data_IF_724362191450
#
_entry.id   IF_724362191450
#
_cell.length_a   1.000
_cell.length_b   1.000
_cell.length_c   1.000
_cell.angle_alpha   90.00
_cell.angle_beta   90.00
_cell.angle_gamma   90.00
#
_symmetry.space_group_name_H-M   'P 1'
#
loop_
_entity.id
_entity.type
_entity.pdbx_description
1 polymer ?
#
# COMPACT_ATOMS: atom_id res chain seq x y z
N UNK A 1 4.48 -34.44 9.27
CA UNK A 1 5.02 -33.69 9.20
C UNK A 1 4.11 -32.64 8.54
N UNK A 2 3.93 -31.34 8.87
CA UNK A 2 2.94 -30.24 8.35
C UNK A 2 3.75 -29.15 7.08
N UNK A 3 3.81 -29.90 5.96
CA UNK A 3 4.16 -28.65 4.41
C UNK A 3 4.25 -27.95 4.74
N UNK A 4 2.62 -27.68 4.61
CA UNK A 4 2.07 -25.81 4.43
C UNK A 4 3.15 -24.74 5.52
N UNK A 5 3.20 -25.12 6.89
CA UNK A 5 3.92 -24.19 7.50
C UNK A 5 5.43 -24.17 7.40
N UNK A 6 5.97 -25.30 6.63
CA UNK A 6 7.98 -25.54 6.44
C UNK A 6 7.77 -24.62 4.88
N UNK A 7 6.92 -24.53 4.08
CA UNK A 7 6.72 -24.20 3.08
C UNK A 7 6.66 -22.47 3.13
N UNK A 8 6.03 -22.48 3.60
CA UNK A 8 5.40 -20.94 4.09
C UNK A 8 6.78 -20.11 4.67
N UNK A 9 7.03 -20.70 5.43
CA UNK A 9 8.80 -20.22 6.43
C UNK A 9 9.80 -19.82 5.31
N UNK A 10 10.03 -21.25 4.17
CA UNK A 10 10.98 -20.46 3.37
C UNK A 10 10.62 -19.55 2.68
N UNK A 11 9.38 -19.55 2.18
CA UNK A 11 8.75 -18.29 1.07
C UNK A 11 8.84 -17.13 1.82
N UNK A 12 8.77 -17.13 3.25
CA UNK A 12 8.77 -15.50 3.68
C UNK A 12 9.58 -15.44 4.48
N UNK A 13 10.89 -16.45 4.51
CA UNK A 13 12.18 -15.85 4.88
C UNK A 13 12.64 -15.07 3.34
N UNK A 14 12.71 -16.17 2.53
CA UNK A 14 13.00 -15.78 0.89
C UNK A 14 12.79 -14.54 0.68
N UNK A 15 11.92 -13.98 0.98
CA UNK A 15 11.23 -12.98 0.64
C UNK A 15 11.86 -11.92 1.71
N UNK A 16 11.61 -11.94 2.65
CA UNK A 16 11.52 -10.54 3.34
C UNK A 16 12.55 -10.88 5.02
N UNK A 17 13.88 -11.35 4.12
CA UNK A 17 15.54 -11.81 5.01
C UNK A 17 15.45 -10.40 4.76
N UNK A 18 15.62 -9.61 3.96
CA UNK A 18 16.39 -7.73 4.31
C UNK A 18 15.80 -7.16 5.20
N UNK A 19 14.53 -7.43 5.58
CA UNK A 19 14.16 -6.77 7.07
C UNK A 19 14.66 -6.81 8.16
N UNK A 20 15.29 -8.68 8.38
CA UNK A 20 16.04 -8.27 9.73
C UNK A 20 17.61 -8.19 9.89
N UNK A 21 17.85 -6.86 8.94
CA UNK A 21 19.00 -6.64 9.10
C UNK A 21 19.15 -4.91 9.78
N UNK A 22 19.82 -4.22 10.34
CA UNK A 22 19.83 -3.26 11.31
C UNK A 22 19.73 -1.71 10.30
N UNK A 23 19.03 -0.80 10.90
CA UNK A 23 18.63 0.40 10.26
C UNK A 23 17.38 0.55 10.22
N UNK A 24 16.71 1.60 9.28
CA UNK A 24 15.61 2.13 9.51
C UNK A 24 15.25 1.74 7.74
N UNK A 25 13.80 1.47 7.62
CA UNK A 25 12.94 1.17 6.33
C UNK A 25 12.99 2.54 5.21
N UNK A 26 13.93 2.55 4.27
CA UNK A 26 14.40 3.72 3.45
C UNK A 26 14.23 3.06 1.91
N UNK A 27 13.19 3.68 1.23
CA UNK A 27 13.41 2.21 -0.36
C UNK A 27 12.07 3.23 -0.65
N UNK A 28 11.86 4.67 -2.02
CA UNK A 28 11.25 5.00 -2.51
C UNK A 28 10.22 5.54 -2.18
N UNK A 29 9.06 5.02 -1.87
CA UNK A 29 7.43 5.72 -0.96
C UNK A 29 7.75 4.72 0.54
N UNK A 30 8.88 3.66 0.50
CA UNK A 30 8.63 3.06 2.09
C UNK A 30 10.12 3.96 2.95
N UNK A 31 9.46 5.19 3.30
CA UNK A 31 10.22 5.98 4.77
C UNK A 31 9.70 5.60 6.01
N UNK A 32 10.20 4.70 6.51
CA UNK A 32 9.79 4.40 8.35
C UNK A 32 10.81 4.85 8.90
N UNK A 33 11.14 5.94 9.75
CA UNK A 33 11.82 6.44 10.44
C UNK A 33 11.29 5.90 11.81
N UNK A 34 12.34 5.46 12.48
CA UNK A 34 12.35 4.92 14.45
C UNK A 34 11.48 5.72 15.29
N UNK A 35 11.15 7.12 14.80
CA UNK A 35 10.36 7.97 15.38
C UNK A 35 9.84 9.17 14.82
N UNK A 36 9.23 8.62 13.72
CA UNK A 36 8.50 9.75 13.10
C UNK A 36 7.71 10.79 13.99
N UNK A 37 7.63 11.82 12.87
CA UNK A 37 6.55 13.16 13.55
C UNK A 37 5.06 12.64 13.73
N UNK A 38 4.40 12.73 14.96
CA UNK A 38 2.67 13.20 14.58
C UNK A 38 2.43 14.26 14.64
N UNK A 39 2.64 14.29 13.13
CA UNK A 39 2.14 15.70 12.65
C UNK A 39 0.62 15.51 12.20
N UNK A 40 -0.27 16.71 11.71
CA UNK A 40 -1.27 16.45 10.81
C UNK A 40 -0.98 15.71 9.57
N UNK A 41 0.48 15.79 8.64
CA UNK A 41 0.29 14.74 7.72
C UNK A 41 -0.07 13.53 7.53
N UNK A 42 0.73 13.11 9.24
CA UNK A 42 0.46 11.53 9.72
C UNK A 42 -0.59 10.99 9.76
N UNK A 43 -1.54 12.08 10.00
CA UNK A 43 -2.81 11.82 10.54
C UNK A 43 -4.08 12.01 9.26
N UNK A 44 -3.58 12.25 8.06
CA UNK A 44 -4.01 12.59 6.93
C UNK A 44 -4.88 14.73 6.80
N UNK A 45 -5.01 14.75 8.03
CA UNK A 45 -5.06 16.45 8.21
C UNK A 45 -4.08 17.38 7.51
N UNK A 46 -2.95 17.33 6.37
CA UNK A 46 -2.13 18.01 6.28
C UNK A 46 -2.48 18.06 5.26
N UNK A 47 -1.74 18.88 3.95
CA UNK A 47 -1.63 19.56 2.81
C UNK A 47 -1.70 18.32 1.67
N UNK A 48 -1.81 17.46 1.80
CA UNK A 48 -1.17 16.08 0.86
C UNK A 48 -2.67 15.05 1.04
N UNK A 49 -2.82 14.60 -0.22
CA UNK A 49 -3.80 13.88 -0.01
C UNK A 49 -3.89 12.69 1.04
N UNK A 50 -4.91 11.98 1.89
CA UNK A 50 -4.27 11.28 3.05
C UNK A 50 -3.88 9.57 2.85
N UNK A 51 -3.51 10.02 1.71
CA UNK A 51 -3.17 8.27 0.97
C UNK A 51 -2.15 7.24 2.05
N UNK A 52 -1.69 7.80 3.23
CA UNK A 52 -1.24 6.89 4.23
C UNK A 52 -1.93 7.00 5.73
N UNK A 53 -3.27 7.86 5.91
CA UNK A 53 -3.83 7.75 6.95
C UNK A 53 -4.38 5.97 6.87
N UNK A 54 -4.95 5.19 7.98
CA UNK A 54 -4.20 5.63 9.04
C UNK A 54 -2.79 5.00 9.39
N UNK A 55 -1.91 4.16 8.56
CA UNK A 55 -0.51 4.36 8.87
C UNK A 55 0.29 4.96 9.31
N UNK A 56 0.55 6.13 9.15
CA UNK A 56 1.59 7.07 9.35
C UNK A 56 1.34 7.63 10.71
N UNK A 57 0.14 8.14 11.20
CA UNK A 57 -0.39 8.46 12.40
C UNK A 57 -0.50 6.95 13.37
N UNK A 58 -0.52 5.95 13.23
CA UNK A 58 -0.12 4.84 13.93
C UNK A 58 1.46 4.44 14.19
N UNK A 59 1.95 4.70 12.93
CA UNK A 59 3.64 4.57 13.38
C UNK A 59 3.98 5.71 14.07
N UNK A 60 3.80 6.73 13.82
CA UNK A 60 4.22 7.84 14.71
C UNK A 60 3.51 8.04 16.10
N UNK A 61 2.31 7.18 16.27
CA UNK A 61 1.88 7.50 17.72
C UNK A 61 2.90 5.95 18.43
N UNK A 62 3.21 4.51 17.71
CA UNK A 62 3.79 3.60 18.46
C UNK A 62 5.27 3.89 17.90
N UNK A 63 5.97 4.64 17.71
CA UNK A 63 7.32 5.43 17.87
C UNK A 63 7.33 6.31 18.89
N UNK A 64 6.29 6.78 19.80
CA UNK A 64 7.10 7.50 20.94
C UNK A 64 7.20 6.11 21.95
N UNK A 65 7.09 4.89 22.02
CA UNK A 65 7.15 3.89 22.65
C UNK A 65 8.32 2.53 21.96
N UNK A 66 7.99 2.44 20.73
CA UNK A 66 8.98 1.67 20.01
C UNK A 66 9.41 1.76 18.97
N UNK A 67 10.53 1.82 18.59
CA UNK A 67 11.11 2.14 17.08
C UNK A 67 10.14 1.78 15.95
N UNK A 68 9.46 2.80 15.12
CA UNK A 68 8.52 2.35 14.44
C UNK A 68 8.72 1.66 12.96
N UNK A 69 9.91 1.83 12.78
CA UNK A 69 10.63 0.97 11.85
C UNK A 69 10.46 -0.87 11.74
N UNK A 70 10.82 -1.20 13.30
CA UNK A 70 10.54 -2.20 13.72
C UNK A 70 9.36 -3.00 13.63
N UNK A 71 8.44 -1.85 14.22
CA UNK A 71 6.75 -2.25 14.47
C UNK A 71 6.49 -2.37 12.52
N UNK A 72 6.58 -1.53 11.82
CA UNK A 72 6.19 -2.27 10.22
C UNK A 72 6.59 -3.48 10.19
N UNK A 73 7.96 -3.74 10.07
CA UNK A 73 8.48 -4.76 9.56
C UNK A 73 7.73 -6.01 10.56
N UNK A 74 7.22 -5.73 11.54
CA UNK A 74 6.15 -6.98 12.76
C UNK A 74 5.24 -6.95 11.87
N UNK A 75 5.19 -6.21 11.22
CA UNK A 75 3.17 -5.87 10.66
C UNK A 75 3.59 -6.99 9.08
N UNK A 76 4.37 -6.84 8.32
CA UNK A 76 4.99 -7.36 7.12
C UNK A 76 4.80 -8.68 7.16
N UNK A 77 5.56 -9.18 8.57
CA UNK A 77 5.88 -10.62 8.55
C UNK A 77 4.66 -11.04 9.58
N UNK A 78 4.07 -10.68 9.61
CA UNK A 78 2.47 -10.43 10.75
C UNK A 78 1.35 -10.74 9.25
N UNK A 79 1.37 -10.11 8.38
CA UNK A 79 0.73 -10.13 7.23
C UNK A 79 0.61 -11.09 6.15
N UNK A 80 1.85 -11.59 6.19
CA UNK A 80 2.52 -12.53 5.44
C UNK A 80 2.25 -14.10 5.77
N UNK A 81 2.46 -14.00 7.04
CA UNK A 81 1.81 -15.64 8.07
C UNK A 81 0.20 -15.43 7.71
N UNK A 82 -0.37 -14.53 8.05
CA UNK A 82 -2.25 -14.52 8.17
C UNK A 82 -2.07 -14.79 6.80
N UNK A 83 -1.77 -14.13 5.32
CA UNK A 83 -2.01 -14.57 4.11
C UNK A 83 -1.81 -15.76 3.83
N UNK A 84 -0.14 -16.62 4.61
CA UNK A 84 -0.61 -18.40 4.08
C UNK A 84 -1.47 -18.81 5.07
N UNK A 85 -1.46 -18.02 5.77
CA UNK A 85 -3.00 -18.57 6.75
C UNK A 85 -4.14 -18.85 6.07
N UNK A 86 -4.86 -17.29 5.23
CA UNK A 86 -5.62 -17.43 4.43
C UNK A 86 -5.81 -18.53 3.26
N UNK A 87 -4.19 -18.88 2.68
CA UNK A 87 -4.41 -19.50 0.95
C UNK A 87 -4.49 -20.83 1.78
N UNK A 88 -3.88 -21.34 2.62
CA UNK A 88 -4.09 -22.63 3.53
C UNK A 88 -5.68 -23.18 3.69
N UNK A 89 -6.61 -21.86 4.32
CA UNK A 89 -7.70 -22.35 4.71
C UNK A 89 -8.13 -22.11 3.54
N UNK A 90 -8.49 -21.18 2.62
CA UNK A 90 -9.05 -21.40 1.37
C UNK A 90 -8.90 -22.65 0.19
N UNK A 91 -7.59 -23.00 0.37
CA UNK A 91 -7.19 -24.08 -0.69
C UNK A 91 -8.14 -25.15 0.07
N UNK A 92 -8.09 -25.51 1.65
CA UNK A 92 -8.81 -26.60 2.27
C UNK A 92 -10.26 -26.39 2.16
N UNK A 93 -10.98 -25.21 2.73
CA UNK A 93 -12.35 -24.96 1.41
C UNK A 93 -12.50 -25.48 0.65
N UNK A 94 -12.06 -24.93 -0.03
CA UNK A 94 -11.88 -25.26 -1.63
C UNK A 94 -11.70 -27.34 -1.78
N UNK A 95 -11.56 -27.89 -0.64
CA UNK A 95 -10.95 -29.43 -0.81
C UNK A 95 -9.84 -29.61 -1.36
N UNK A 96 -8.92 -29.03 -1.76
CA UNK A 96 -7.57 -28.82 -2.21
C UNK A 96 -6.76 -30.33 -1.32
N UNK A 97 -6.11 -30.79 -2.57
CA UNK A 97 -4.71 -31.66 -2.24
C UNK A 97 -3.96 -30.71 -1.69
N UNK A 98 -2.54 -31.50 -1.11
CA UNK A 98 -1.63 -31.12 -0.57
C UNK A 98 -0.69 -30.57 -1.01
N UNK A 99 -0.52 -30.31 -2.26
CA UNK A 99 0.48 -30.35 -3.54
C UNK A 99 -0.23 -28.70 -3.99
N UNK A 100 -1.71 -28.51 -4.29
CA UNK A 100 -2.42 -27.84 -5.21
C UNK A 100 -2.54 -26.71 -2.96
N UNK A 101 -2.93 -27.13 -2.61
CA UNK A 101 -2.16 -26.09 -1.09
C UNK A 101 -1.22 -25.47 -1.02
N UNK A 102 0.09 -26.39 -1.79
CA UNK A 102 0.89 -25.44 -1.68
C UNK A 102 1.15 -24.42 -2.91
N UNK A 103 0.89 -24.75 -3.99
CA UNK A 103 0.75 -24.27 -4.85
C UNK A 103 0.01 -22.62 -4.67
N UNK A 104 -1.62 -22.96 -4.24
CA UNK A 104 -1.95 -21.77 -3.92
C UNK A 104 -1.40 -20.67 -2.50
N UNK A 105 -0.44 -21.26 -1.97
CA UNK A 105 0.20 -20.59 -0.97
C UNK A 105 1.24 -19.48 -1.10
N UNK A 106 1.89 -20.57 -2.52
CA UNK A 106 2.86 -19.51 -2.99
C UNK A 106 1.93 -18.71 -3.91
N UNK A 107 1.21 -18.93 -4.41
CA UNK A 107 0.51 -17.79 -5.09
C UNK A 107 0.35 -16.44 -4.32
N UNK A 108 0.27 -16.82 -3.29
CA UNK A 108 -0.39 -15.60 -2.08
C UNK A 108 0.86 -14.96 -2.06
N UNK A 109 1.76 -15.60 -1.44
CA UNK A 109 3.25 -15.13 -1.19
C UNK A 109 4.21 -14.57 -1.94
N UNK A 110 4.10 -15.30 -3.05
CA UNK A 110 5.38 -15.18 -4.51
C UNK A 110 4.16 -14.64 -5.52
N UNK A 111 4.15 -13.55 -5.59
CA UNK A 111 3.99 -13.02 -7.27
C UNK A 111 4.33 -11.54 -7.56
N UNK A 112 3.99 -11.08 -8.76
CA UNK A 112 4.85 -9.89 -9.32
C UNK A 112 3.99 -8.96 -8.39
N UNK A 113 2.72 -8.60 -7.83
CA UNK A 113 2.51 -7.75 -7.11
C UNK A 113 2.73 -7.40 -6.04
N UNK A 114 3.17 -8.87 -5.19
CA UNK A 114 4.21 -8.87 -3.85
C UNK A 114 5.62 -8.10 -4.40
N UNK A 115 6.39 -8.56 -5.24
CA UNK A 115 7.69 -8.21 -4.98
C UNK A 115 7.85 -6.72 -5.68
N UNK A 116 6.87 -6.27 -6.68
CA UNK A 116 7.15 -5.05 -7.38
C UNK A 116 6.59 -4.14 -5.94
N UNK A 117 5.59 -4.39 -5.27
CA UNK A 117 4.89 -3.44 -4.30
C UNK A 117 5.58 -3.41 -3.07
N UNK A 118 6.17 -4.18 -2.82
CA UNK A 118 7.29 -4.34 -2.11
C UNK A 118 8.79 -3.10 -2.38
N UNK A 119 8.75 -3.13 -3.75
CA UNK A 119 10.13 -2.50 -4.22
C UNK A 119 9.70 -1.08 -4.33
N UNK A 120 8.19 -1.06 -4.70
CA UNK A 120 7.93 0.21 -4.70
C UNK A 120 8.02 1.60 -3.37
N UNK A 121 7.84 -0.01 -2.19
CA UNK A 121 7.36 0.60 -0.77
C UNK A 121 6.01 0.80 -0.47
N UNK A 122 5.32 0.13 -1.07
CA UNK A 122 3.64 -0.14 -0.97
C UNK A 122 3.38 -0.85 -0.40
N UNK A 123 4.51 -1.23 1.19
CA UNK A 123 4.34 -2.72 2.10
C UNK A 123 3.04 -2.66 2.74
N UNK A 124 2.22 -1.79 2.96
CA UNK A 124 1.44 -1.85 3.88
C UNK A 124 0.08 -2.18 2.29
N UNK A 125 0.08 -2.02 1.65
CA UNK A 125 -0.79 -2.66 0.34
C UNK A 125 -0.53 -4.04 0.26
N UNK A 126 0.74 -4.72 0.19
CA UNK A 126 1.02 -5.95 0.34
C UNK A 126 0.40 -6.87 1.42
N UNK A 127 0.12 -6.36 2.67
CA UNK A 127 -0.27 -6.73 3.61
C UNK A 127 -1.89 -7.07 3.59
N UNK A 128 -2.34 -6.01 3.01
CA UNK A 128 -3.44 -5.77 2.46
C UNK A 128 -3.89 -6.95 1.13
N UNK A 129 -3.47 -7.16 0.26
CA UNK A 129 -3.09 -8.15 -1.05
C UNK A 129 -3.14 -9.42 0.09
N UNK A 130 -2.02 -9.95 0.71
CA UNK A 130 -1.86 -10.71 1.42
C UNK A 130 -3.33 -11.53 2.35
N UNK A 131 -3.81 -10.35 2.85
CA UNK A 131 -4.83 -10.39 3.94
C UNK A 131 -6.73 -11.10 2.96
N UNK A 132 -6.35 -10.55 1.61
CA UNK A 132 -7.86 -10.76 0.80
C UNK A 132 -8.47 -12.25 0.91
N UNK A 133 -7.05 -13.20 0.48
CA UNK A 133 -7.70 -14.71 0.40
C UNK A 133 -8.45 -15.26 1.84
N UNK A 134 -7.78 -14.56 3.09
CA UNK A 134 -8.39 -14.65 4.62
C UNK A 134 -9.73 -13.85 4.74
N UNK A 135 -10.10 -12.68 4.01
CA UNK A 135 -11.25 -11.84 4.01
C UNK A 135 -12.21 -13.00 3.38
N UNK A 136 -11.39 -13.35 2.44
CA UNK A 136 -12.96 -14.07 1.26
C UNK A 136 -13.15 -15.82 2.03
N UNK A 137 -12.36 -16.18 2.71
CA UNK A 137 -13.02 -17.59 3.28
C UNK A 137 -13.26 -17.27 4.24
N UNK A 138 -13.22 -16.69 5.46
CA UNK A 138 -13.72 -15.76 6.34
C UNK A 138 -15.13 -15.65 6.54
N UNK A 139 -15.50 -14.73 5.51
CA UNK A 139 -16.54 -14.57 5.05
C UNK A 139 -17.07 -15.50 4.36
N UNK A 140 -16.75 -16.48 3.59
CA UNK A 140 -17.61 -17.72 3.14
C UNK A 140 -17.98 -18.74 4.02
N UNK A 141 -16.77 -18.74 5.11
CA UNK A 141 -17.44 -19.55 5.53
C UNK A 141 -17.89 -19.66 7.11
N UNK A 142 -19.24 -18.53 6.80
CA UNK A 142 -19.44 -18.02 8.17
C UNK A 142 -18.84 -17.34 9.15
N UNK A 143 -17.32 -17.14 9.17
CA UNK A 143 -16.35 -16.71 10.63
C UNK A 143 -16.67 -15.06 10.08
N UNK A 144 -17.55 -14.50 10.40
CA UNK A 144 -17.48 -12.47 10.24
C UNK A 144 -16.07 -12.20 11.46
N UNK A 145 -16.28 -12.44 12.13
CA UNK A 145 -15.41 -11.72 13.26
C UNK A 145 -13.64 -12.08 12.69
N UNK A 146 -13.96 -13.26 12.16
CA UNK A 146 -12.12 -12.99 11.77
C UNK A 146 -11.82 -12.40 10.01
N UNK A 147 -13.25 -12.21 9.47
CA UNK A 147 -13.21 -11.35 8.46
C UNK A 147 -12.86 -9.78 8.74
N UNK A 148 -13.68 -9.63 10.10
CA UNK A 148 -13.75 -8.39 10.15
C UNK A 148 -12.36 -7.77 10.78
N UNK A 149 -11.28 -8.40 11.87
CA UNK A 149 -10.26 -8.28 12.33
C UNK A 149 -9.44 -8.12 11.07
N UNK A 150 -9.25 -8.95 9.93
CA UNK A 150 -8.28 -9.10 8.60
C UNK A 150 -8.70 -7.74 7.91
N UNK A 151 -9.76 -7.21 7.47
CA UNK A 151 -10.60 -6.22 7.54
C UNK A 151 -9.55 -4.57 7.65
N UNK A 152 -10.16 -4.59 9.23
CA UNK A 152 -9.04 -3.82 9.54
C UNK A 152 -7.50 -3.82 9.89
N UNK A 153 -6.86 -5.01 9.78
CA UNK A 153 -5.17 -5.09 9.03
C UNK A 153 -5.14 -4.61 7.57
N UNK A 154 -6.26 -4.94 7.23
CA UNK A 154 -5.67 -4.38 5.80
C UNK A 154 -5.77 -3.11 5.27
N UNK A 155 -6.74 -2.30 6.12
CA UNK A 155 -7.49 -1.00 5.93
C UNK A 155 -6.37 -0.05 6.65
N UNK A 156 -4.70 -0.22 6.92
CA UNK A 156 -4.05 0.73 6.87
C UNK A 156 -3.61 1.45 5.74
N UNK A 157 -3.92 1.19 4.76
CA UNK A 157 -3.95 2.40 3.57
C UNK A 157 -5.29 2.62 3.24
N UNK A 158 -5.86 3.76 2.29
CA UNK A 158 -7.12 3.81 1.62
C UNK A 158 -7.57 1.91 1.16
N UNK A 159 -6.48 2.36 -0.04
CA UNK A 159 -6.44 1.35 -1.14
C UNK A 159 -6.60 -0.17 -0.84
N UNK A 160 -6.45 -0.64 0.43
CA UNK A 160 -6.37 -1.20 1.18
C UNK A 160 -8.12 -1.61 1.73
N UNK A 161 -8.26 -0.69 2.53
CA UNK A 161 -9.38 -0.66 3.37
C UNK A 161 -10.38 -1.00 2.23
N UNK A 162 -10.89 -0.26 1.25
CA UNK A 162 -12.04 -0.56 -0.43
C UNK A 162 -11.82 -1.65 -0.53
N UNK A 163 -10.61 -2.66 -1.06
CA UNK A 163 -10.15 -3.81 -1.30
C UNK A 163 -10.92 -4.94 -0.23
N UNK A 164 -10.58 -4.85 1.14
CA UNK A 164 -10.66 -5.25 2.39
C UNK A 164 -12.54 -5.27 2.49
N UNK A 165 -13.00 -3.71 2.30
CA UNK A 165 -14.51 -3.54 1.98
C UNK A 165 -15.11 -4.70 1.12
N UNK A 166 -14.44 -4.47 0.02
CA UNK A 166 -15.32 -4.98 -1.49
C UNK A 166 -15.18 -6.54 -1.17
N UNK A 167 -14.17 -7.10 -0.50
CA UNK A 167 -13.27 -8.75 -0.53
C UNK A 167 -14.63 -9.44 0.43
N UNK A 168 -15.11 -8.37 2.23
CA UNK A 168 -15.93 -8.65 3.00
C UNK A 168 -17.28 -9.00 2.64
N UNK A 169 -17.90 -7.60 2.10
CA UNK A 169 -19.22 -7.40 1.43
C UNK A 169 -19.54 -8.66 0.49
N UNK A 170 -18.91 -8.45 -0.39
CA UNK A 170 -18.72 -9.72 -1.15
C UNK A 170 -19.33 -11.41 -1.25
N UNK A 171 -18.52 -11.58 0.03
CA UNK A 171 -18.31 -12.74 0.47
C UNK A 171 -18.87 -13.12 1.66
N UNK A 172 -19.43 -12.12 2.40
CA UNK A 172 -19.93 -12.10 4.13
C UNK A 172 -21.30 -11.98 3.81
N UNK A 173 -22.15 -13.18 3.17
CA UNK A 173 -23.43 -12.74 2.14
C UNK A 173 -24.17 -12.57 3.77
N UNK A 174 -24.40 -13.04 4.64
CA UNK A 174 -25.30 -13.64 5.81
C UNK A 174 -24.79 -12.04 7.22
N UNK A 175 -23.84 -11.77 6.74
CA UNK A 175 -23.46 -10.22 7.67
C UNK A 175 -23.22 -9.20 6.70
N UNK A 176 -23.93 -9.32 5.58
CA UNK A 176 -23.53 -7.90 4.61
C UNK A 176 -23.63 -6.36 5.26
N UNK A 177 -24.35 -6.22 6.23
CA UNK A 177 -24.68 -5.09 6.50
C UNK A 177 -23.81 -4.68 7.70
N UNK A 178 -23.34 -5.32 8.37
CA UNK A 178 -22.34 -5.22 9.45
C UNK A 178 -21.13 -4.98 9.21
N UNK A 179 -20.70 -5.75 7.92
CA UNK A 179 -19.33 -6.09 7.38
C UNK A 179 -19.01 -4.81 6.38
N UNK A 180 -20.03 -4.50 6.16
CA UNK A 180 -20.25 -2.44 5.21
C UNK A 180 -20.16 -1.98 6.31
N UNK A 181 -20.96 -1.82 7.36
CA UNK A 181 -20.71 -0.54 8.69
C UNK A 181 -19.07 -0.69 8.93
N UNK A 182 -18.44 -1.80 9.44
CA UNK A 182 -17.37 -2.02 9.69
C UNK A 182 -16.52 -1.75 8.90
N UNK A 183 -16.32 -2.03 7.16
CA UNK A 183 -15.46 -1.58 6.57
C UNK A 183 -15.26 -0.05 6.41
N UNK A 184 -16.15 0.46 6.12
CA UNK A 184 -17.14 1.79 6.27
C UNK A 184 -15.99 2.67 7.28
N UNK A 185 -16.53 2.29 8.65
CA UNK A 185 -15.50 2.51 9.79
C UNK A 185 -13.76 2.84 9.47
N UNK A 186 -13.52 1.27 8.84
CA UNK A 186 -12.11 1.12 8.64
C UNK A 186 -12.07 2.44 7.43
N UNK A 187 -12.43 2.72 6.58
CA UNK A 187 -12.03 4.11 5.71
C UNK A 187 -12.09 5.48 5.78
N UNK A 188 -12.49 5.62 7.53
CA UNK A 188 -13.10 7.60 7.92
C UNK A 188 -11.50 7.81 7.97
N UNK A 189 -10.58 7.24 8.43
CA UNK A 189 -9.27 8.02 8.81
C UNK A 189 -8.38 8.78 7.27
N UNK A 190 -9.11 8.22 6.50
CA UNK A 190 -8.68 8.27 4.95
C UNK A 190 -9.66 9.71 4.41
N UNK A 191 -10.98 8.98 4.84
CA UNK A 191 -12.36 9.31 3.95
C UNK A 191 -12.87 10.83 4.53
N UNK A 192 -12.86 10.92 5.79
CA UNK A 192 -13.18 11.89 6.25
C UNK A 192 -11.79 13.42 5.64
N UNK A 193 -10.97 12.82 5.73
CA UNK A 193 -9.86 14.07 5.32
C UNK A 193 -10.13 14.35 3.77
N UNK A 194 -9.91 13.07 3.07
CA UNK A 194 -10.17 13.57 1.69
C UNK A 194 -11.72 14.36 0.98
N UNK A 195 -12.74 13.80 1.61
CA UNK A 195 -14.20 15.10 2.03
C UNK A 195 -13.22 16.63 2.29
N UNK A 196 -12.54 16.57 3.16
CA UNK A 196 -12.37 18.04 3.70
C UNK A 196 -11.66 18.94 2.59
N UNK A 197 -10.69 17.82 2.07
CA UNK A 197 -9.41 18.59 1.22
C UNK A 197 -9.51 18.09 0.06
N UNK A 198 -10.22 18.53 -1.18
CA UNK A 198 -10.54 18.16 -2.59
C UNK A 198 -9.17 18.52 -3.18
N UNK A 199 -8.54 17.96 -3.08
CA UNK A 199 -7.03 18.75 -4.11
C UNK A 199 -7.39 18.09 -5.79
N UNK A 200 -7.16 18.99 -6.81
CA UNK A 200 -7.48 18.69 -7.95
C UNK A 200 -6.18 17.72 -8.48
N UNK A 201 -5.86 17.05 -8.67
CA UNK A 201 -5.27 16.53 -9.90
C UNK A 201 -5.34 16.08 -11.04
N UNK A 202 -4.03 16.57 -11.77
CA UNK A 202 -3.96 16.81 -13.36
C UNK A 202 -4.39 15.83 -14.01
N UNK A 203 -5.05 15.98 -15.03
CA UNK A 203 -5.06 14.73 -16.57
C UNK A 203 -4.01 13.91 -16.81
N UNK A 204 -2.82 14.70 -16.66
CA UNK A 204 -1.37 13.81 -17.02
C UNK A 204 -1.08 13.05 -16.02
N UNK A 205 -1.53 12.98 -14.86
CA UNK A 205 -1.10 11.92 -13.90
C UNK A 205 -1.95 10.62 -14.30
N UNK A 206 -2.69 10.47 -14.90
CA UNK A 206 -3.27 9.03 -15.56
C UNK A 206 -2.75 8.30 -16.47
N UNK A 207 -2.09 9.10 -17.70
CA UNK A 207 -0.93 8.49 -17.97
C UNK A 207 0.54 8.21 -17.62
N UNK A 208 1.33 8.67 -16.85
CA UNK A 208 2.65 8.60 -15.98
C UNK A 208 2.32 7.15 -15.26
N UNK A 209 1.13 6.95 -14.88
CA UNK A 209 1.23 5.71 -13.68
C UNK A 209 0.02 4.63 -14.53
N UNK A 210 -0.01 4.84 -15.90
CA UNK A 210 -0.71 3.79 -16.44
C UNK A 210 0.10 2.29 -16.36
N UNK A 211 -0.53 1.31 -16.21
CA UNK A 211 0.05 -0.14 -16.15
C UNK A 211 0.93 -0.21 -17.07
N UNK A 212 2.38 -0.69 -16.71
CA UNK A 212 3.62 -1.09 -17.83
C UNK A 212 3.55 -2.23 -17.96
N UNK A 213 4.31 -2.33 -19.58
CA UNK A 213 4.01 -3.06 -20.21
C UNK A 213 5.64 -3.89 -20.02
N UNK A 214 5.77 -5.52 -19.78
CA UNK A 214 6.79 -6.16 -19.47
C UNK A 214 7.51 -6.74 -20.55
N UNK A 215 8.55 -7.70 -20.41
CA UNK A 215 9.28 -8.26 -21.33
C UNK A 215 8.23 -9.16 -22.10
N UNK A 216 7.84 -9.19 -23.50
CA UNK A 216 7.55 -10.15 -24.49
C UNK A 216 6.11 -10.45 -23.65
N UNK A 217 5.17 -10.22 -23.00
CA UNK A 217 3.81 -9.83 -22.54
C UNK A 217 3.34 -8.85 -22.62
N UNK A 218 3.29 -7.66 -23.20
CA UNK A 218 3.17 -6.64 -23.16
C UNK A 218 1.95 -5.80 -21.48
N UNK A 219 1.52 -5.08 -21.74
CA UNK A 219 0.43 -4.41 -20.38
C UNK A 219 -0.57 -5.80 -19.96
N UNK A 220 -1.26 -6.24 -21.18
CA UNK A 220 -2.30 -7.08 -20.73
C UNK A 220 -1.60 -7.99 -19.88
N UNK A 221 -0.91 -8.69 -20.82
CA UNK A 221 0.22 -10.29 -20.26
C UNK A 221 0.55 -9.64 -18.98
N UNK A 222 0.90 -8.65 -18.47
CA UNK A 222 1.50 -8.44 -17.31
C UNK A 222 0.91 -8.22 -16.12
N UNK A 223 -0.55 -7.56 -16.35
CA UNK A 223 -1.50 -7.41 -15.65
C UNK A 223 -2.05 -8.67 -15.21
N UNK A 224 -2.24 -9.56 -16.10
CA UNK A 224 -3.30 -10.91 -15.79
C UNK A 224 -2.23 -11.94 -14.67
N UNK A 225 -0.81 -11.38 -14.64
CA UNK A 225 -0.02 -12.64 -14.04
C UNK A 225 0.34 -11.50 -12.82
N UNK A 226 -0.52 -10.64 -12.56
CA UNK A 226 -0.69 -9.25 -10.79
C UNK A 226 0.59 -8.79 -10.86
N UNK A 227 1.48 -8.79 -12.31
CA UNK A 227 2.40 -7.44 -12.66
C UNK A 227 2.04 -5.87 -13.20
N UNK A 228 3.06 -5.23 -13.40
CA UNK A 228 2.24 -4.31 -14.41
C UNK A 228 2.57 -2.59 -13.30
N UNK A 229 3.69 -2.92 -12.80
CA UNK A 229 3.61 -1.30 -11.81
C UNK A 229 4.43 -0.41 -12.72
N UNK A 230 4.24 0.73 -12.67
CA UNK A 230 4.41 1.81 -13.48
C UNK A 230 5.84 2.58 -13.45
N UNK A 231 6.19 1.98 -12.08
CA UNK A 231 7.75 2.30 -11.89
C UNK A 231 8.72 1.19 -12.07
N UNK A 232 9.17 1.93 -13.61
CA UNK A 232 10.45 0.75 -13.94
C UNK A 232 11.45 0.58 -12.81
N UNK A 233 12.06 0.83 -11.85
CA UNK A 233 13.05 0.78 -11.19
C UNK A 233 12.47 -0.19 -9.84
N UNK A 234 10.77 -0.63 -9.93
CA UNK A 234 10.40 -1.50 -8.84
C UNK A 234 9.79 -2.90 -9.54
N UNK A 235 10.49 -3.46 -11.35
CA UNK A 235 10.28 -4.06 -11.95
C UNK A 235 11.38 -5.57 -11.49
N UNK A 236 11.07 -6.67 -11.18
CA UNK A 236 12.30 -7.20 -10.67
C UNK A 236 12.95 -7.75 -12.39
N UNK A 237 14.50 -7.39 -12.41
CA UNK A 237 15.01 -8.13 -13.89
C UNK A 237 14.73 -8.84 -14.23
N UNK A 238 14.42 -10.23 -13.77
CA UNK A 238 13.97 -11.45 -14.55
C UNK A 238 12.59 -11.55 -15.37
N UNK A 239 11.73 -10.38 -14.74
CA UNK A 239 10.59 -9.59 -15.41
C UNK A 239 10.63 -9.54 -16.89
N UNK A 240 11.65 -8.44 -16.96
CA UNK A 240 12.39 -7.97 -18.28
C UNK A 240 12.91 -8.96 -19.67
N UNK A 241 13.63 -10.38 -19.12
CA UNK A 241 13.62 -11.53 -19.43
C UNK A 241 12.86 -12.57 -19.80
N UNK A 242 11.86 -12.52 -19.66
CA UNK A 242 10.73 -13.28 -20.21
C UNK A 242 10.20 -14.26 -19.64
N UNK A 243 10.56 -13.82 -18.57
CA UNK A 243 9.49 -14.72 -16.74
C UNK A 243 8.25 -14.13 -16.85
N UNK A 244 8.07 -12.83 -17.31
CA UNK A 244 6.74 -12.66 -17.63
C UNK A 244 5.71 -13.86 -18.31
N UNK A 245 6.26 -14.27 -19.10
CA UNK A 245 5.56 -14.91 -19.78
C UNK A 245 5.01 -16.51 -18.59
N UNK A 246 5.63 -16.87 -17.77
CA UNK A 246 5.21 -17.56 -16.49
C UNK A 246 4.23 -17.18 -16.05
N UNK A 247 3.63 -16.20 -16.26
CA UNK A 247 1.85 -15.20 -15.61
C UNK A 247 1.27 -15.46 -16.27
N UNK A 248 1.38 -15.31 -17.83
CA UNK A 248 0.17 -15.73 -18.58
C UNK A 248 -0.02 -17.19 -19.07
N UNK A 249 0.61 -18.16 -18.67
CA UNK A 249 1.03 -19.64 -18.64
C UNK A 249 -0.11 -20.05 -17.42
N UNK A 250 0.52 -19.61 -16.40
CA UNK A 250 -0.51 -19.51 -15.27
C UNK A 250 -1.77 -19.30 -15.58
N UNK A 251 -2.07 -18.11 -15.55
CA UNK A 251 -3.25 -17.18 -15.72
C UNK A 251 -3.76 -18.48 -16.95
N UNK A 252 -3.76 -18.65 -17.58
CA UNK A 252 -4.49 -19.69 -18.82
C UNK A 252 -4.81 -20.83 -18.16
N UNK A 253 -4.04 -21.96 -17.21
CA UNK A 253 -4.38 -22.75 -16.44
C UNK A 253 -5.01 -22.32 -15.62
N UNK A 254 -4.99 -21.18 -14.56
CA UNK A 254 -6.02 -21.10 -13.96
C UNK A 254 -7.67 -20.88 -14.08
N UNK A 255 -7.83 -20.46 -15.21
CA UNK A 255 -8.96 -20.40 -15.97
C UNK A 255 -10.01 -21.98 -16.41
N UNK A 256 -8.82 -22.86 -16.62
CA UNK A 256 -9.28 -24.35 -16.40
C UNK A 256 -10.47 -24.19 -15.16
N UNK A 257 -10.20 -23.54 -14.43
CA UNK A 257 -10.73 -24.35 -13.26
C UNK A 257 -11.75 -23.09 -12.87
N UNK A 258 -11.60 -22.19 -13.41
CA UNK A 258 -12.61 -21.07 -12.97
C UNK A 258 -14.48 -21.11 -13.11
N UNK A 259 -14.75 -22.20 -13.53
CA UNK A 259 -16.25 -23.03 -13.15
C UNK A 259 -15.93 -23.23 -11.65
N UNK A 260 -15.18 -23.79 -11.47
CA UNK A 260 -15.20 -24.06 -9.78
C UNK A 260 -14.89 -22.97 -8.52
N UNK A 261 -14.51 -21.70 -8.94
CA UNK A 261 -14.31 -20.52 -8.60
C UNK A 261 -15.66 -20.02 -7.84
N UNK A 262 -15.53 -19.59 -6.75
CA UNK A 262 -17.22 -19.12 -6.19
C UNK A 262 -16.98 -18.01 -6.90
N UNK A 263 -18.35 -17.37 -7.19
CA UNK A 263 -18.42 -16.78 -7.87
C UNK A 263 -18.29 -14.90 -7.87
N UNK A 264 -18.51 -14.72 -6.17
CA UNK A 264 -18.47 -13.18 -5.71
C UNK A 264 -16.47 -13.25 -5.85
N UNK A 265 -15.89 -14.42 -5.93
CA UNK A 265 -14.47 -14.17 -6.58
C UNK A 265 -14.32 -14.07 -7.50
N UNK A 266 -15.02 -14.09 -8.58
CA UNK A 266 -14.95 -14.12 -10.10
C UNK A 266 -15.07 -13.12 -10.03
N UNK A 267 -16.06 -12.44 -9.99
CA UNK A 267 -16.65 -10.88 -9.57
C UNK A 267 -15.22 -10.01 -9.06
N UNK A 268 -14.65 -10.25 -7.97
CA UNK A 268 -13.66 -9.30 -7.71
C UNK A 268 -12.55 -9.32 -8.54
N UNK A 269 -12.54 -10.50 -9.08
CA UNK A 269 -11.21 -10.57 -10.21
C UNK A 269 -11.45 -9.41 -11.59
N UNK A 270 -13.02 -10.00 -12.03
CA UNK A 270 -13.47 -8.97 -13.02
C UNK A 270 -13.08 -7.84 -12.98
N UNK A 271 -13.46 -7.33 -11.72
CA UNK A 271 -13.36 -5.77 -11.24
C UNK A 271 -12.38 -5.35 -11.25
N UNK A 272 -11.09 -6.20 -10.92
CA UNK A 272 -9.83 -5.64 -10.21
C UNK A 272 -9.34 -5.93 -11.57
N UNK A 273 -8.77 -7.06 -12.77
CA UNK A 273 -8.53 -6.68 -13.83
C UNK A 273 -9.15 -6.03 -14.82
N UNK A 274 -10.31 -6.10 -15.19
CA UNK A 274 -10.83 -5.22 -15.73
C UNK A 274 -10.95 -3.51 -15.86
N UNK A 275 -10.79 -3.21 -14.53
CA UNK A 275 -10.53 -1.84 -13.74
C UNK A 275 -8.78 -1.83 -14.84
N UNK A 276 -7.58 -2.42 -14.17
CA UNK A 276 -6.67 -2.18 -14.57
C UNK A 276 -6.31 -1.96 -15.77
N UNK A 277 -7.30 -2.94 -17.23
CA UNK A 277 -6.99 -3.12 -18.26
C UNK A 277 -7.76 -1.61 -18.96
N UNK A 278 -9.35 -1.18 -18.20
CA UNK A 278 -9.79 0.25 -18.82
C UNK A 278 -8.43 1.01 -18.47
N UNK A 279 -7.86 1.00 -17.20
CA UNK A 279 -7.15 2.06 -17.12
C UNK A 279 -6.00 2.28 -18.26
N UNK A 280 -5.29 1.56 -18.30
CA UNK A 280 -4.68 1.01 -19.71
C UNK A 280 -5.12 1.14 -21.13
N UNK A 281 -6.43 0.92 -21.39
CA UNK A 281 -6.89 1.12 -22.58
C UNK A 281 -7.34 2.87 -22.85
N UNK A 282 -8.32 3.12 -21.83
CA UNK A 282 -8.48 5.15 -22.10
C UNK A 282 -8.09 5.77 -20.73
N UNK A 283 -6.83 5.89 -21.14
CA UNK A 283 -6.17 6.44 -20.22
C UNK A 283 -6.41 8.43 -20.18
N UNK A 284 -7.15 8.74 -20.88
CA UNK A 284 -7.70 9.93 -21.15
C UNK A 284 -8.64 10.25 -20.34
N UNK A 285 -9.78 9.04 -20.36
CA UNK A 285 -10.74 8.73 -19.64
C UNK A 285 -10.98 8.90 -18.20
N UNK A 286 -9.70 8.20 -17.54
CA UNK A 286 -9.51 7.94 -16.21
C UNK A 286 -8.68 9.07 -16.02
N UNK A 287 -7.75 9.79 -16.73
CA UNK A 287 -7.15 11.29 -16.35
C UNK A 287 -8.43 12.49 -16.33
N UNK A 288 -9.47 12.37 -16.95
CA UNK A 288 -10.74 13.25 -16.65
C UNK A 288 -11.77 12.92 -15.48
N UNK A 289 -11.74 11.64 -14.75
CA UNK A 289 -12.19 10.83 -13.90
C UNK A 289 -11.24 11.23 -12.89
N UNK A 290 -9.78 11.01 -12.68
CA UNK A 290 -9.29 11.70 -11.98
C UNK A 290 -8.92 13.36 -11.28
N UNK A 291 -9.41 13.97 -11.97
CA UNK A 291 -9.69 15.28 -12.06
C UNK A 291 -10.74 15.70 -11.94
N UNK A 292 -11.81 14.93 -11.99
CA UNK A 292 -13.43 15.68 -11.84
C UNK A 292 -13.74 15.01 -10.31
N UNK A 293 -13.84 14.04 -10.35
CA UNK A 293 -14.24 13.21 -9.19
C UNK A 293 -13.37 13.54 -7.84
N UNK A 294 -13.56 13.56 -6.92
CA UNK A 294 -12.83 13.59 -5.63
C UNK A 294 -12.60 11.93 -5.42
N UNK A 295 -11.52 11.79 -4.81
CA UNK A 295 -11.00 10.49 -4.17
C UNK A 295 -10.98 9.64 -5.29
N UNK A 296 -10.83 9.86 -6.69
CA UNK A 296 -10.74 9.10 -8.00
C UNK A 296 -8.95 9.12 -8.18
N UNK A 297 -8.17 10.18 -7.87
CA UNK A 297 -7.17 9.55 -7.53
C UNK A 297 -6.68 8.27 -7.00
N UNK A 298 -7.06 7.88 -6.44
CA UNK A 298 -6.84 5.85 -5.76
C UNK A 298 -7.07 5.25 -6.73
N UNK A 299 -7.42 5.91 -8.20
CA UNK A 299 -7.12 4.28 -8.80
C UNK A 299 -6.08 4.58 -9.78
N UNK A 300 -5.70 5.89 -9.60
CA UNK A 300 -4.23 6.10 -10.94
C UNK A 300 -3.53 5.15 -10.91
N UNK A 301 -2.91 4.58 -9.80
CA UNK A 301 -1.82 3.38 -10.36
C UNK A 301 -2.84 2.07 -10.06
N UNK A 302 -3.36 2.04 -11.32
CA UNK A 302 -4.24 1.11 -11.53
C UNK A 302 -3.96 -0.34 -11.93
N UNK A 303 -2.77 -0.72 -11.59
CA UNK A 303 -2.28 -1.60 -11.63
C UNK A 303 -2.14 -2.40 -10.26
N UNK A 304 -2.60 -2.15 -8.86
CA UNK A 304 -2.92 -2.56 -8.34
C UNK A 304 -3.62 -3.22 -7.46
N UNK A 305 -4.68 -2.42 -8.62
CA UNK A 305 -6.19 -3.17 -8.55
C UNK A 305 -6.21 -4.62 -9.24
N UNK A 306 -5.26 -5.01 -9.45
CA UNK A 306 -4.98 -6.72 -9.94
C UNK A 306 -5.02 -7.97 -8.82
N UNK A 307 -4.89 -7.28 -7.30
CA UNK A 307 -4.83 -7.94 -6.54
C UNK A 307 -6.42 -8.33 -6.19
N UNK A 308 -7.28 -7.58 -6.59
CA UNK A 308 -8.50 -8.00 -6.17
C UNK A 308 -8.65 -9.47 -7.31
N UNK A 309 -8.26 -9.69 -7.85
CA UNK A 309 -7.75 -10.73 -8.21
C UNK A 309 -7.64 -12.21 -7.76
N UNK A 310 -6.57 -12.06 -6.63
CA UNK A 310 -5.81 -12.98 -5.86
C UNK A 310 -6.44 -14.34 -5.39
N UNK A 311 -7.56 -13.82 -4.61
CA UNK A 311 -8.50 -14.31 -3.96
C UNK A 311 -9.28 -16.08 -4.94
N UNK A 312 -9.64 -14.91 -6.31
CA UNK A 312 -9.95 -16.00 -7.27
C UNK A 312 -8.82 -16.85 -8.09
N UNK A 313 -7.60 -16.44 -7.60
CA UNK A 313 -5.99 -17.20 -8.17
C UNK A 313 -6.10 -18.26 -7.33
N UNK A 314 -6.18 -18.11 -5.97
CA UNK A 314 -6.15 -19.29 -5.29
C UNK A 314 -7.28 -20.24 -5.20
N UNK A 315 -8.27 -19.69 -5.26
CA UNK A 315 -9.47 -20.51 -5.01
C UNK A 315 -9.40 -21.51 -6.76
N UNK A 316 -8.98 -21.08 -7.88
CA UNK A 316 -8.87 -21.93 -8.82
C UNK A 316 -7.47 -22.66 -8.81
N UNK A 317 -6.22 -22.05 -8.45
CA UNK A 317 -5.07 -23.44 -8.03
C UNK A 317 -5.67 -24.53 -7.65
N UNK A 318 -6.23 -24.30 -6.38
CA UNK A 318 -7.21 -25.14 -5.15
C UNK A 318 -7.67 -25.87 -5.75
N UNK A 319 -8.44 -25.79 -6.80
CA UNK A 319 -9.70 -26.23 -7.47
C UNK A 319 -8.95 -27.03 -8.89
N UNK A 320 -7.91 -27.17 -9.27
CA UNK A 320 -6.91 -27.47 -9.99
C UNK A 320 -6.60 -28.77 -10.10
N UNK A 321 -6.66 -29.97 -11.07
CA UNK A 321 -6.14 -31.60 -10.88
C UNK A 321 -4.97 -31.26 -10.45
N UNK A 322 -4.90 -32.66 -9.61
CA UNK A 322 -3.70 -32.75 -9.27
C UNK A 322 -2.24 -32.95 -9.79
N UNK A 323 -1.98 -33.29 -10.98
CA UNK A 323 -1.59 -33.20 -11.86
C UNK A 323 -0.91 -31.73 -12.56
N UNK A 324 -1.79 -30.69 -12.74
CA UNK A 324 -1.72 -29.61 -12.73
C UNK A 324 -1.10 -28.80 -11.68
N UNK A 325 -1.54 -28.88 -10.36
CA UNK A 325 -1.07 -28.55 -8.97
C UNK A 325 0.38 -27.71 -9.19
N UNK A 326 1.56 -29.40 -9.65
CA UNK A 326 2.75 -28.76 -9.48
C UNK A 326 2.97 -27.97 -10.47
N UNK A 327 2.31 -28.17 -11.74
CA UNK A 327 2.64 -26.66 -12.90
C UNK A 327 1.81 -25.42 -11.91
N UNK A 328 1.07 -25.41 -11.71
CA UNK A 328 0.91 -24.13 -11.05
C UNK A 328 1.77 -23.45 -9.56
N UNK A 329 2.41 -24.87 -9.21
CA UNK A 329 3.41 -23.92 -8.15
C UNK A 329 4.64 -24.16 -8.76
N UNK A 330 5.15 -24.35 -9.45
CA UNK A 330 6.14 -23.88 -10.61
C UNK A 330 6.17 -22.52 -11.44
N UNK A 331 4.81 -22.05 -12.08
CA UNK A 331 4.93 -21.16 -12.80
C UNK A 331 4.60 -19.96 -12.21
N UNK A 332 4.07 -20.23 -10.75
CA UNK A 332 4.42 -19.28 -9.72
C UNK A 332 5.72 -18.64 -9.17
N UNK A 333 6.43 -19.84 -8.69
CA UNK A 333 7.84 -19.15 -8.30
C UNK A 333 8.90 -18.86 -9.51
N UNK A 334 8.48 -19.44 -10.45
CA UNK A 334 8.66 -18.96 -12.27
C UNK A 334 8.42 -17.15 -12.58
N UNK A 335 7.40 -16.36 -12.16
CA UNK A 335 6.85 -15.63 -12.79
C UNK A 335 8.59 -14.48 -12.32
N UNK A 336 8.71 -14.59 -10.59
CA UNK A 336 9.70 -13.80 -10.60
C UNK A 336 10.96 -14.99 -9.41
N UNK A 337 11.73 -16.09 -10.50
CA UNK A 337 13.04 -16.29 -9.46
C UNK A 337 13.70 -16.04 -9.24
N UNK A 338 13.93 -14.36 -9.53
CA UNK A 338 15.03 -13.55 -8.44
C UNK A 338 15.13 -13.01 -7.60
N UNK A 339 13.40 -13.22 -7.15
CA UNK A 339 12.96 -12.50 -5.99
C UNK A 339 13.28 -12.20 -4.50
N UNK A 340 13.93 -13.39 -4.11
CA UNK A 340 14.88 -13.24 -3.13
C UNK A 340 16.08 -12.15 -3.18
N UNK A 341 16.41 -12.12 -4.40
CA UNK A 341 18.47 -11.02 -4.52
C UNK A 341 17.19 -9.90 -4.96
N UNK A 342 16.63 -9.65 -6.10
CA UNK A 342 15.72 -8.59 -6.84
C UNK A 342 15.35 -7.68 -4.72
N UNK A 343 14.50 -8.14 -4.45
CA UNK A 343 14.14 -7.33 -2.88
C UNK A 343 15.82 -6.95 -1.77
N UNK A 344 16.91 -7.26 -2.01
CA UNK A 344 17.73 -6.92 -1.27
C UNK A 344 17.77 -5.68 -1.28
N UNK A 345 17.59 -4.15 -1.76
CA UNK A 345 17.26 -2.56 -1.64
C UNK A 345 16.44 -2.92 -0.63
N UNK A 346 15.32 -4.00 -0.37
CA UNK A 346 14.78 -3.18 1.48
C UNK A 346 15.38 -3.13 2.16
N UNK A 347 16.81 -3.71 2.26
CA UNK A 347 17.71 -3.34 3.93
C UNK A 347 17.58 -2.54 4.14
N UNK A 348 17.41 -2.04 5.56
CA UNK A 348 17.16 -0.93 6.28
C UNK A 348 18.38 -0.46 6.03
N UNK A 349 18.42 1.23 5.74
CA UNK A 349 19.44 2.18 5.94
C UNK A 349 19.40 2.81 7.35
N UNK A 350 21.28 3.12 7.59
CA UNK A 350 21.09 4.27 8.39
C UNK A 350 20.30 5.33 7.92
N UNK A 351 19.53 6.04 8.45
CA UNK A 351 18.61 7.65 8.17
C UNK A 351 19.40 8.56 9.51
N UNK A 352 19.67 9.84 9.05
CA UNK A 352 20.19 10.68 9.88
C UNK A 352 18.69 11.45 9.73
N UNK A 353 18.16 12.40 11.44
CA UNK A 353 17.82 13.58 11.17
C UNK A 353 18.36 14.09 12.46
N UNK A 354 18.91 15.52 12.24
CA UNK A 354 18.97 16.53 13.35
C UNK A 354 17.85 16.65 14.68
N UNK A 355 18.42 15.73 15.60
CA UNK A 355 17.09 15.87 16.40
C UNK A 355 17.30 17.40 17.12
N UNK A 356 18.12 17.96 17.36
CA UNK A 356 18.01 19.69 17.77
C UNK A 356 17.52 20.19 16.79
N UNK A 357 17.23 19.97 15.49
CA UNK A 357 15.92 20.66 15.06
C UNK A 357 14.67 20.57 15.16
N UNK A 358 14.28 19.26 15.15
CA UNK A 358 13.34 18.42 15.47
C UNK A 358 12.24 19.07 17.26
N UNK A 359 13.64 19.02 18.12
CA UNK A 359 13.40 19.67 19.35
C UNK A 359 12.85 21.22 19.15
N UNK A 360 13.58 21.80 18.38
CA UNK A 360 13.24 23.37 17.63
C UNK A 360 11.71 23.50 17.48
N UNK A 361 11.83 22.76 16.76
CA UNK A 361 10.10 22.89 15.75
C UNK A 361 9.31 22.63 16.83
N UNK A 362 9.23 21.46 18.14
CA UNK A 362 8.17 22.01 18.95
C UNK A 362 6.60 21.24 18.28
N UNK A 363 7.05 20.39 17.51
CA UNK A 363 5.72 20.00 16.49
C UNK A 363 4.81 21.14 16.00
N UNK A 364 5.44 22.68 15.47
CA UNK A 364 5.05 23.21 14.91
C UNK A 364 5.36 22.98 13.37
N UNK A 365 4.67 23.78 12.10
CA UNK A 365 4.87 23.66 10.88
C UNK A 365 6.14 24.23 10.21
N UNK A 366 6.81 23.48 9.39
CA UNK A 366 8.66 23.59 8.70
C UNK A 366 7.64 23.49 7.73
N UNK A 367 7.99 24.89 6.89
CA UNK A 367 8.74 25.49 5.09
C UNK A 367 10.27 24.75 5.26
N UNK A 368 10.15 24.00 4.11
CA UNK A 368 11.67 23.39 4.07
C UNK A 368 11.78 24.41 2.46
N UNK A 369 12.32 24.96 2.23
CA UNK A 369 12.41 26.10 1.27
C UNK A 369 13.29 25.26 -0.27
N UNK A 370 14.77 24.75 0.40
CA UNK A 370 15.67 24.69 -0.15
C UNK A 370 16.06 23.24 -0.50
N UNK A 371 14.88 22.54 0.22
CA UNK A 371 15.35 20.72 0.36
C UNK A 371 13.93 19.89 -0.41
N UNK A 372 14.47 19.24 -1.64
CA UNK A 372 13.84 18.50 -2.35
C UNK A 372 12.78 17.41 -1.45
N UNK A 373 11.56 17.36 -2.28
CA UNK A 373 10.48 16.20 -1.45
C UNK A 373 11.22 14.86 -2.03
N UNK A 374 12.32 14.69 -2.50
CA UNK A 374 12.79 13.04 -2.69
C UNK A 374 14.46 13.40 -2.86
N UNK A 375 15.03 12.12 -2.15
CA UNK A 375 16.61 12.61 -1.80
C UNK A 375 16.73 10.86 -2.10
N UNK A 376 18.35 10.96 -2.37
CA UNK A 376 18.60 9.94 -2.99
C UNK A 376 19.89 9.16 -1.78
N UNK A 377 19.81 8.05 -1.96
CA UNK A 377 20.68 6.65 -0.60
C UNK A 377 22.32 7.05 -1.64
N UNK A 378 22.65 6.73 -0.57
CA UNK A 378 24.09 6.69 -0.58
C UNK A 378 24.30 5.58 -2.11
N UNK A 379 23.70 4.90 -1.92
CA UNK A 379 23.84 3.55 -3.47
C UNK A 379 23.10 4.26 -4.64
N UNK A 380 22.29 5.45 -4.32
CA UNK A 380 21.68 5.70 -5.73
C UNK A 380 20.35 6.26 -5.98
N UNK A 381 19.86 5.13 -4.94
CA UNK A 381 18.20 4.69 -5.46
C UNK A 381 17.45 6.07 -4.10
N UNK A 382 16.20 6.08 -5.19
CA UNK A 382 15.72 7.27 -4.59
C UNK A 382 14.55 6.96 -3.12
N UNK A 383 14.68 7.90 -2.33
CA UNK A 383 13.52 7.78 -1.49
C UNK A 383 12.73 8.81 -0.73
N UNK A 384 12.06 9.11 -0.46
CA UNK A 384 11.08 10.24 0.14
C UNK A 384 12.43 11.13 1.43
N UNK A 385 12.46 12.42 0.96
CA UNK A 385 12.91 13.11 1.96
C UNK A 385 13.02 12.57 3.85
N UNK A 386 13.75 12.14 4.13
CA UNK A 386 13.56 12.11 6.00
C UNK A 386 12.81 13.43 6.78
N UNK A 387 13.28 14.42 6.35
CA UNK A 387 12.72 15.58 6.78
C UNK A 387 11.24 15.65 7.24
N UNK A 388 10.52 15.39 5.75
CA UNK A 388 8.92 15.53 5.49
C UNK A 388 8.46 14.28 6.49
N UNK A 389 9.09 13.29 7.34
CA UNK A 389 8.63 12.14 8.17
C UNK A 389 8.86 12.50 9.68
N UNK A 390 9.70 13.28 9.98
CA UNK A 390 10.53 13.55 11.06
C UNK A 390 9.94 15.10 11.55
N UNK A 391 9.19 15.91 11.23
CA UNK A 391 8.90 17.23 10.85
C UNK A 391 7.14 17.04 10.21
N UNK A 392 6.54 18.08 10.76
CA UNK A 392 5.24 18.47 10.33
C UNK A 392 5.80 18.95 9.13
N UNK A 393 5.32 19.09 8.11
CA UNK A 393 6.14 19.56 7.30
C UNK A 393 5.33 20.46 6.16
N UNK A 394 5.40 21.95 5.95
CA UNK A 394 4.13 22.62 4.85
C UNK A 394 4.66 21.35 3.34
N UNK A 395 3.91 20.84 2.87
CA UNK A 395 4.08 19.72 2.08
C UNK A 395 3.91 20.17 0.72
N UNK A 396 4.93 20.32 -0.43
CA UNK A 396 4.79 20.96 -1.58
C UNK A 396 4.16 19.31 -2.12
N UNK A 397 4.39 18.32 -2.57
CA UNK A 397 3.49 17.26 -2.81
C UNK A 397 3.57 17.19 -4.71
N UNK A 398 4.40 18.05 -5.42
CA UNK A 398 4.87 18.40 -6.68
C UNK A 398 5.26 17.19 -6.98
N UNK A 399 4.96 16.16 -8.41
CA UNK A 399 5.79 15.27 -8.65
C UNK A 399 6.28 15.18 -10.01
N UNK A 400 7.44 15.52 -9.98
CA UNK A 400 8.11 14.97 -11.79
C UNK A 400 7.82 13.95 -11.93
N UNK A 401 7.43 12.98 -13.41
CA UNK A 401 8.25 11.94 -13.83
C UNK A 401 8.71 12.38 -14.79
N UNK A 402 9.76 12.05 -15.30
CA UNK A 402 10.69 12.12 -16.86
C UNK A 402 10.49 13.28 -17.27
N UNK A 403 10.87 14.27 -16.51
CA UNK A 403 10.66 15.66 -16.34
C UNK A 403 9.32 16.75 -16.62
N UNK A 404 8.60 15.89 -16.47
CA UNK A 404 7.01 16.30 -16.85
C UNK A 404 6.08 16.39 -15.53
N UNK A 405 6.01 18.10 -14.69
CA UNK A 405 5.00 17.73 -13.91
C UNK A 405 4.10 17.29 -14.02
N UNK A 406 3.45 16.22 -13.14
CA UNK A 406 2.52 15.40 -12.94
C UNK A 406 1.52 16.16 -12.00
N UNK A 407 1.81 16.13 -10.99
CA UNK A 407 1.10 16.55 -9.86
C UNK A 407 1.59 18.33 -9.38
N UNK A 408 0.76 18.75 -9.26
CA UNK A 408 1.07 20.30 -8.90
C UNK A 408 1.28 20.79 -7.48
N UNK A 409 2.71 21.74 -7.21
CA UNK A 409 2.51 22.20 -5.48
C UNK A 409 1.62 22.67 -5.10
N UNK A 410 1.18 22.03 -3.50
CA UNK A 410 0.11 22.35 -2.64
C UNK A 410 -0.42 23.70 -2.71
N UNK A 411 -1.62 24.07 -2.40
CA UNK A 411 -1.85 25.88 -2.60
C UNK A 411 -1.10 26.94 -1.33
N UNK A 412 -1.38 26.20 -0.32
CA UNK A 412 -0.58 26.01 0.93
C UNK A 412 0.91 26.19 0.81
N UNK A 413 1.67 25.63 0.25
CA UNK A 413 3.29 25.16 -0.03
C UNK A 413 3.60 26.24 -1.42
N UNK A 414 2.74 26.82 -2.19
CA UNK A 414 2.79 27.80 -2.90
C UNK A 414 3.26 29.41 -2.46
N UNK A 415 1.95 29.71 -1.59
CA UNK A 415 1.53 31.06 -0.77
C UNK A 415 3.12 30.73 0.45
N UNK A 416 3.28 29.59 0.59
CA UNK A 416 4.54 30.13 1.94
C UNK A 416 5.53 30.62 0.98
N UNK A 417 5.85 29.67 -0.01
CA UNK A 417 7.03 30.40 -0.42
C UNK A 417 7.32 31.45 -1.20
N UNK A 418 5.98 32.17 -1.36
CA UNK A 418 5.98 33.43 -2.02
C UNK A 418 5.61 33.94 -1.11
N UNK A 419 5.53 33.48 0.48
CA UNK A 419 5.61 34.73 1.25
C UNK A 419 7.28 34.95 1.61
N UNK A 420 7.84 33.81 1.74
CA UNK A 420 9.15 33.80 2.34
C UNK A 420 10.13 34.58 1.24
N UNK A 421 9.99 34.52 -0.13
CA UNK A 421 10.41 35.56 -1.31
C UNK A 421 10.13 36.83 -0.89
N UNK A 422 8.83 37.26 -0.51
CA UNK A 422 8.48 38.71 -0.39
C UNK A 422 9.06 38.90 1.28
N UNK A 423 9.50 38.20 1.90
CA UNK A 423 9.99 38.65 3.44
C UNK A 423 8.61 38.52 4.09
N UNK A 424 7.46 38.13 3.84
CA UNK A 424 6.26 38.71 4.98
C UNK A 424 6.31 37.58 5.72
N UNK A 425 6.92 37.71 6.74
CA UNK A 425 6.94 36.87 7.98
C UNK A 425 5.41 36.84 8.80
N UNK A 426 4.42 37.91 8.31
CA UNK A 426 3.28 37.76 8.58
C UNK A 426 2.18 36.97 7.96
N UNK A 427 2.72 37.09 6.89
CA UNK A 427 2.03 35.86 6.05
C UNK A 427 2.25 34.73 5.99
N UNK A 428 3.64 34.16 6.42
CA UNK A 428 4.13 32.82 7.02
C UNK A 428 3.53 32.43 7.89
N UNK A 429 3.07 33.60 8.99
CA UNK A 429 2.11 33.12 10.39
C UNK A 429 0.68 33.05 10.12
N UNK A 430 0.20 33.68 9.33
CA UNK A 430 -1.26 33.38 9.02
C UNK A 430 -1.41 31.81 8.58
N UNK A 431 -0.28 31.78 7.41
CA UNK A 431 -0.26 30.32 7.16
C UNK A 431 -0.02 29.12 7.67
N UNK A 432 0.28 29.82 9.22
CA UNK A 432 0.48 28.38 9.81
C UNK A 432 2.05 28.06 9.93
N UNK A 433 2.79 28.46 9.16
CA UNK A 433 3.96 27.71 9.80
C UNK A 433 5.27 28.79 10.70
N UNK A 434 5.08 27.73 11.51
CA UNK A 434 6.16 28.32 12.34
C UNK A 434 7.43 28.22 12.42
N UNK A 435 8.35 27.27 11.40
CA UNK A 435 9.39 27.44 11.71
C UNK A 435 9.57 27.39 9.73
N UNK A 436 10.96 28.45 9.60
CA UNK A 436 11.30 27.82 8.19
C UNK A 436 12.83 27.37 8.12
N UNK A 437 13.12 26.62 7.06
CA UNK A 437 14.47 26.34 6.93
C UNK A 437 15.00 26.73 5.43
N UNK A 438 15.97 27.19 5.38
CA UNK A 438 16.74 27.66 4.15
C UNK A 438 17.94 28.23 4.61
N UNK A 439 18.76 27.48 3.45
CA UNK A 439 20.35 27.33 3.27
C UNK A 439 20.98 27.11 4.66
N UNK A 440 20.51 26.40 5.32
CA UNK A 440 21.46 26.09 6.46
C UNK A 440 20.86 27.01 7.68
N UNK A 441 20.04 27.81 7.96
CA UNK A 441 19.46 28.70 8.61
C UNK A 441 18.51 28.10 9.08
N UNK A 442 17.80 28.67 10.54
CA UNK A 442 16.30 28.74 10.81
C UNK A 442 15.79 29.69 11.04
N UNK A 443 14.93 30.17 10.46
CA UNK A 443 13.80 31.49 11.02
C UNK A 443 12.60 30.97 11.88
N UNK A 444 12.00 31.28 13.04
CA UNK A 444 11.21 31.51 13.52
C UNK A 444 9.99 32.46 13.78
N UNK A 445 8.92 31.93 13.20
CA UNK A 445 7.31 32.65 13.31
C UNK A 445 7.14 32.70 14.62
N UNK A 446 5.79 33.73 14.86
CA UNK A 446 4.96 33.16 16.28
C UNK A 446 3.91 32.20 15.94
N UNK A 447 3.88 31.61 14.83
CA UNK A 447 2.70 30.37 14.83
C UNK A 447 3.16 29.56 15.59
N UNK A 448 2.21 28.86 15.88
CA UNK A 448 1.84 27.80 16.99
C UNK A 448 2.01 26.14 16.13
N UNK A 449 2.14 25.46 17.07
CA UNK A 449 1.39 23.88 16.56
C UNK A 449 -0.43 23.81 15.57
N UNK A 450 -0.01 23.25 14.53
CA UNK A 450 -1.73 22.83 14.14
C UNK A 450 -2.52 22.08 14.85
N UNK A 451 -3.70 22.21 14.90
CA UNK A 451 -4.54 20.97 15.41
C UNK A 451 -4.63 19.70 14.88
N UNK A 452 -4.27 18.73 15.79
CA UNK A 452 -4.95 17.17 15.68
C UNK A 452 -5.49 16.48 15.71
N UNK A 453 -6.39 17.61 16.60
CA UNK A 453 -7.61 16.68 17.45
C UNK A 453 -8.54 15.67 16.11
N UNK A 454 -8.81 16.03 14.92
CA UNK A 454 -9.64 15.08 14.20
C UNK A 454 -8.88 14.16 13.53
N UNK A 455 -7.62 14.40 12.94
CA UNK A 455 -7.35 12.83 12.84
C UNK A 455 -6.95 12.15 14.02
N UNK A 456 -6.74 12.43 15.47
CA UNK A 456 -6.23 12.25 16.14
C UNK A 456 -7.64 10.67 16.63
N UNK A 457 -8.81 11.86 16.52
CA UNK A 457 -10.04 11.26 16.93
C UNK A 457 -10.30 10.23 15.65
N UNK A 458 -10.29 10.11 14.43
CA UNK A 458 -10.28 9.16 13.31
C UNK A 458 -9.17 7.94 13.36
N UNK A 459 -7.90 8.29 14.07
CA UNK A 459 -6.92 7.18 14.26
C UNK A 459 -7.71 6.50 15.88
N UNK A 460 -8.11 6.97 16.41
CA UNK A 460 -8.84 6.25 17.99
C UNK A 460 -9.98 5.55 17.76
N UNK A 461 -10.50 6.19 16.99
CA UNK A 461 -11.91 5.20 16.34
C UNK A 461 -11.83 3.87 15.00
N UNK A 462 -10.44 4.06 14.66
CA UNK A 462 -9.63 3.37 13.92
C UNK A 462 -9.31 1.73 14.72
N UNK A 463 -8.70 2.22 15.94
CA UNK A 463 -8.23 1.26 16.97
C UNK A 463 -9.07 0.71 17.81
N UNK A 464 -10.19 1.40 17.98
CA UNK A 464 -11.35 0.41 18.95
C UNK A 464 -11.50 -0.27 18.13
N UNK A 465 -11.86 -0.40 16.75
CA UNK A 465 -12.86 -1.72 15.46
C UNK A 465 -12.51 -2.75 16.18
N UNK A 466 -11.01 -3.30 16.68
CA UNK A 466 -11.31 -4.61 16.88
C UNK A 466 -11.48 -4.83 18.44
N UNK A 467 -11.60 -4.34 19.19
CA UNK A 467 -12.06 -4.52 20.78
C UNK A 467 -13.60 -4.37 20.44
N UNK A 468 -14.87 -3.76 19.76
CA UNK A 468 -15.80 -3.86 18.86
C UNK A 468 -16.07 -5.01 18.13
N UNK A 469 -15.51 -5.53 17.54
CA UNK A 469 -15.66 -6.77 16.53
C UNK A 469 -15.65 -8.11 17.99
N UNK A 470 -14.84 -7.60 18.72
CA UNK A 470 -14.83 -8.63 20.26
C UNK A 470 -15.96 -8.70 20.62
N UNK A 471 -16.30 -7.61 21.08
CA UNK A 471 -17.76 -7.22 21.85
C UNK A 471 -18.91 -8.02 21.19
N UNK A 472 -19.23 -7.81 20.21
CA UNK A 472 -19.97 -8.47 18.96
C UNK A 472 -20.02 -9.89 18.82
N UNK A 473 -18.93 -10.79 19.23
CA UNK A 473 -19.11 -11.85 19.42
C UNK A 473 -19.49 -12.51 20.26
N UNK A 474 -20.20 -11.94 21.36
CA UNK A 474 -20.62 -12.16 22.91
C UNK A 474 -22.38 -11.70 22.65
N UNK A 475 -23.07 -11.41 21.63
CA UNK A 475 -24.27 -10.66 21.88
C UNK A 475 -24.79 -11.30 20.43
#
# INVERSE_FOLDING_TARGET
MRWSPLWAGVLIVALLWPLALPGQLALRDMLVLDSPALSPGALGTGDLPARNAPQDGLLALLGTVLPASWVARGLILAGAVAGAVGAVWLARFQGATRLSTLASLTLVLWNPFVVERLLQGHWSLVIAGWLLPLIAVAGMSGRPGVAWVAMWAASLTPTGALFALFTGVATARAHRGRTLLLGVLCCLPWLVPGLIHSGGAVAESAAAFAPRAEGYVGAPGALVGLGGIWNADAVPPSREIGFALAGVLLFALLLTAARRVPAPLLWLAGVGLGGAVFAWLAPGVLGWLIATVPGAGLVRDASKLTVLALPAYVAAAASTRTWAAGLVLVLALLQVPDAPRALAPLSPQPVAVDRSLVDLVDGRDVLLVDEPTLVRRADGIVMINPLAKALPTVESGALSVDGVLVDAPSPRWRSAIAAWEARDMAALEDLGVGVVVSEGQVVETAAGPQPRRLGLTLLAVWLLIPAGVWLARWR
#
